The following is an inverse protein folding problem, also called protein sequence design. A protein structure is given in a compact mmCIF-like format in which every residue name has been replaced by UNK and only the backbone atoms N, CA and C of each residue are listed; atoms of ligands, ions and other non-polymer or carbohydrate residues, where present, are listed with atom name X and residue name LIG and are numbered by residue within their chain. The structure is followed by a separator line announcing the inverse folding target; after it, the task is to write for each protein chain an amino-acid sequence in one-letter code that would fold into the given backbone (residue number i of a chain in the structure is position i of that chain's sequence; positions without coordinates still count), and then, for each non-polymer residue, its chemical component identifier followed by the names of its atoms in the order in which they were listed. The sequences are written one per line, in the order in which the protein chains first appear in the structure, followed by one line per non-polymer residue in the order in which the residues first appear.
data_IF_045504268312
#
_entry.id   IF_045504268312
#
_cell.length_a   1.000
_cell.length_b   1.000
_cell.length_c   1.000
_cell.angle_alpha   90.00
_cell.angle_beta   90.00
_cell.angle_gamma   90.00
#
_symmetry.space_group_name_H-M   'P 1'
#
loop_
_entity.id
_entity.type
_entity.pdbx_description
1 polymer ?
#
# COMPACT_ATOMS: atom_id res chain seq x y z
N UNK A 1 6.30 25.38 4.92
CA UNK A 1 6.76 24.69 6.38
C UNK A 1 7.65 24.02 5.57
N UNK A 2 8.92 23.68 6.40
CA UNK A 2 10.16 22.68 6.18
C UNK A 2 9.14 21.04 6.76
N UNK A 3 8.61 20.25 5.60
CA UNK A 3 8.23 18.84 6.24
C UNK A 3 9.23 18.31 7.62
N UNK A 4 9.12 18.48 8.62
CA UNK A 4 9.63 17.56 9.79
C UNK A 4 9.64 16.22 9.56
N UNK A 5 10.50 15.41 9.62
CA UNK A 5 10.29 14.00 10.10
C UNK A 5 9.73 13.82 11.50
N UNK A 6 9.00 12.69 11.58
CA UNK A 6 8.55 11.99 12.29
C UNK A 6 9.00 11.57 13.53
N UNK A 7 8.58 12.83 14.98
CA UNK A 7 8.86 12.43 16.07
C UNK A 7 8.96 11.27 16.82
N UNK A 8 7.57 10.40 16.17
CA UNK A 8 6.83 9.47 17.01
C UNK A 8 7.83 8.21 16.50
N UNK A 9 8.21 8.28 15.13
CA UNK A 9 8.83 6.87 14.75
C UNK A 9 10.30 6.97 14.87
N UNK A 10 10.97 8.45 15.26
CA UNK A 10 12.44 8.51 15.29
C UNK A 10 13.04 7.14 16.20
N UNK A 11 12.75 7.24 17.28
CA UNK A 11 13.44 5.85 18.13
C UNK A 11 13.25 4.48 17.69
N UNK A 12 12.00 3.96 17.18
CA UNK A 12 11.62 3.03 16.27
C UNK A 12 12.56 2.87 15.20
N UNK A 13 12.85 3.67 14.13
CA UNK A 13 13.42 3.89 13.29
C UNK A 13 14.76 3.68 13.01
N UNK A 14 15.60 4.51 14.15
CA UNK A 14 16.60 4.47 14.55
C UNK A 14 17.13 2.89 15.24
N UNK A 15 16.77 2.34 16.02
CA UNK A 15 16.40 0.98 16.62
C UNK A 15 16.44 -0.26 15.22
N UNK A 16 15.16 -0.04 14.72
CA UNK A 16 15.29 -0.55 13.24
C UNK A 16 16.80 -0.89 12.40
N UNK A 17 17.01 0.10 12.30
CA UNK A 17 18.27 0.43 11.47
C UNK A 17 19.45 -0.52 12.10
N UNK A 18 19.35 -0.37 13.25
CA UNK A 18 21.28 -0.75 14.45
C UNK A 18 20.87 -2.19 13.56
N UNK A 19 19.35 -2.85 14.07
CA UNK A 19 19.04 -4.15 14.09
C UNK A 19 18.61 -4.94 12.55
N UNK A 20 18.30 -4.14 12.20
CA UNK A 20 18.24 -4.53 10.24
C UNK A 20 18.51 -3.73 9.40
N UNK A 21 19.75 -3.29 9.01
CA UNK A 21 20.34 -2.62 8.09
C UNK A 21 19.65 -2.67 6.67
N UNK A 22 18.67 -4.17 6.33
CA UNK A 22 18.22 -3.75 5.00
C UNK A 22 16.83 -2.94 5.37
N UNK A 23 16.31 -2.86 6.24
CA UNK A 23 15.51 -1.84 6.64
C UNK A 23 15.82 -0.70 6.47
N UNK A 24 16.80 0.01 7.05
CA UNK A 24 17.19 1.31 6.98
C UNK A 24 17.49 1.68 5.06
N UNK A 25 18.02 1.18 4.62
CA UNK A 25 18.05 0.79 2.98
C UNK A 25 16.41 1.36 2.55
N UNK A 26 15.87 0.41 3.24
CA UNK A 26 14.29 0.69 2.60
C UNK A 26 13.75 1.95 2.89
N UNK A 27 14.01 2.20 4.19
CA UNK A 27 13.39 3.81 4.67
C UNK A 27 13.80 4.66 4.19
N UNK A 28 15.06 4.77 3.85
CA UNK A 28 15.65 5.84 3.00
C UNK A 28 14.54 6.49 1.77
N UNK A 29 14.13 5.43 1.15
CA UNK A 29 12.76 5.97 0.14
C UNK A 29 11.05 6.13 0.74
N UNK A 30 11.27 6.24 1.86
CA UNK A 30 9.98 6.63 2.89
C UNK A 30 9.49 7.86 3.31
N UNK A 31 8.99 8.79 3.08
CA UNK A 31 8.62 9.66 4.11
C UNK A 31 8.00 9.21 5.33
N UNK A 32 8.39 9.67 6.50
CA UNK A 32 7.86 9.48 7.68
C UNK A 32 7.22 10.68 8.81
N UNK A 33 5.90 10.37 8.36
CA UNK A 33 5.14 11.59 9.02
C UNK A 33 4.43 11.56 10.30
N UNK A 34 4.50 12.37 11.46
CA UNK A 34 3.37 11.94 12.36
C UNK A 34 1.99 13.00 11.79
N UNK A 35 0.66 12.26 12.26
CA UNK A 35 -0.54 12.66 11.62
C UNK A 35 -1.30 12.46 12.92
N UNK A 36 -2.27 13.51 13.18
CA UNK A 36 -3.37 13.05 14.00
C UNK A 36 -5.08 12.78 13.38
N UNK A 37 -4.87 12.70 12.16
CA UNK A 37 -6.03 12.76 11.34
C UNK A 37 -6.67 11.28 11.46
N UNK A 38 -6.08 10.16 11.78
CA UNK A 38 -6.84 9.09 11.99
C UNK A 38 -6.01 8.52 12.95
N UNK A 39 -7.15 7.43 13.99
CA UNK A 39 -6.84 6.97 15.56
C UNK A 39 -6.03 5.81 15.38
N UNK A 40 -5.47 5.51 14.13
CA UNK A 40 -4.72 4.16 13.96
C UNK A 40 -3.33 4.32 14.07
N UNK A 41 -2.25 4.08 14.60
CA UNK A 41 -1.27 4.00 15.26
C UNK A 41 -0.20 4.05 13.87
N UNK A 42 -0.40 3.28 12.59
CA UNK A 42 0.26 4.12 11.09
C UNK A 42 -0.50 3.47 10.46
N UNK A 43 -0.24 4.23 9.51
CA UNK A 43 -1.16 4.07 7.74
C UNK A 43 -0.12 4.80 6.38
N UNK A 44 -0.34 4.05 5.59
CA UNK A 44 0.54 4.67 4.24
C UNK A 44 -0.31 5.38 3.21
N UNK A 45 0.16 5.73 2.51
CA UNK A 45 -0.91 6.18 0.90
C UNK A 45 0.09 5.70 0.11
N UNK A 46 1.49 4.78 0.55
CA UNK A 46 2.30 4.45 -1.02
C UNK A 46 3.15 5.16 -1.16
N UNK A 47 3.15 6.24 -0.66
CA UNK A 47 4.52 7.11 -0.68
C UNK A 47 5.08 7.81 0.84
N UNK A 48 4.10 8.10 1.70
CA UNK A 48 4.37 8.44 2.94
C UNK A 48 3.79 7.88 3.81
N UNK A 49 4.58 6.92 5.35
CA UNK A 49 4.00 6.40 6.37
C UNK A 49 3.72 7.59 7.03
N UNK A 50 2.49 7.60 7.56
CA UNK A 50 1.82 8.58 9.05
C UNK A 50 1.63 7.59 9.88
N UNK A 51 2.52 8.02 10.94
CA UNK A 51 2.26 7.57 12.58
C UNK A 51 1.21 8.39 13.38
N UNK A 52 0.20 7.90 14.06
CA UNK A 52 -0.79 8.33 15.00
C UNK A 52 -0.30 8.14 16.46
N UNK A 53 -1.10 8.99 17.27
CA UNK A 53 -0.51 9.61 18.56
C UNK A 53 -1.07 7.74 19.42
N UNK A 54 -1.98 7.25 18.95
CA UNK A 54 -1.58 5.36 18.99
C UNK A 54 -0.68 4.67 18.90
N UNK A 55 0.31 5.08 18.12
CA UNK A 55 2.04 4.32 17.66
C UNK A 55 2.32 4.33 19.14
N UNK A 56 2.06 5.69 19.79
CA UNK A 56 3.22 6.05 21.20
C UNK A 56 3.20 4.86 22.39
N UNK A 57 1.55 4.33 22.30
CA UNK A 57 1.84 3.57 23.44
C UNK A 57 1.93 1.81 22.64
N UNK A 58 2.82 1.53 21.83
CA UNK A 58 2.99 0.56 21.49
C UNK A 58 4.42 -0.03 22.05
N UNK A 59 4.52 -1.12 22.15
CA UNK A 59 6.25 -1.09 22.58
C UNK A 59 7.39 -1.09 21.66
N UNK A 60 8.20 -0.76 22.25
CA UNK A 60 9.52 -0.49 21.08
C UNK A 60 9.51 -1.46 20.14
N UNK A 61 9.51 -3.19 20.28
CA UNK A 61 9.51 -4.15 19.17
C UNK A 61 8.33 -4.22 18.69
N UNK A 62 6.73 -3.47 18.85
CA UNK A 62 6.41 -3.23 18.12
C UNK A 62 5.86 -2.12 17.40
N UNK A 63 6.35 -1.43 17.82
CA UNK A 63 6.68 0.18 16.99
C UNK A 63 7.82 0.30 15.36
N UNK A 64 8.69 -1.02 15.96
CA UNK A 64 9.73 -1.05 14.66
C UNK A 64 9.26 -2.55 13.74
N UNK A 65 8.45 -3.27 14.41
CA UNK A 65 7.79 -4.39 13.48
C UNK A 65 6.73 -3.24 12.76
N UNK A 66 5.87 -2.45 13.30
CA UNK A 66 4.59 -2.14 12.21
C UNK A 66 5.57 -0.83 11.60
N UNK A 67 6.69 -0.19 12.00
CA UNK A 67 7.23 0.76 11.05
C UNK A 67 7.95 -0.01 9.66
N UNK A 68 8.38 -1.35 9.97
CA UNK A 68 8.89 -2.15 8.91
C UNK A 68 7.68 -2.85 8.64
N UNK A 69 6.85 -3.73 8.32
CA UNK A 69 5.43 -3.59 7.88
C UNK A 69 5.36 -1.95 6.69
N UNK A 70 4.78 -1.12 7.40
CA UNK A 70 4.80 0.01 6.32
C UNK A 70 5.94 0.11 5.30
N UNK A 71 7.29 -0.01 6.04
CA UNK A 71 8.30 0.27 4.91
C UNK A 71 8.10 -0.99 3.82
N UNK A 72 8.02 -1.88 4.03
CA UNK A 72 7.40 -3.35 3.14
C UNK A 72 6.33 -3.03 2.31
N UNK A 73 5.11 -2.28 2.55
CA UNK A 73 4.40 -1.88 2.03
C UNK A 73 4.55 -0.96 0.80
N UNK A 74 5.53 0.03 0.97
CA UNK A 74 5.59 0.95 0.20
C UNK A 74 6.68 0.31 -0.71
N UNK A 75 7.98 -0.08 -0.29
CA UNK A 75 9.00 -1.04 -0.85
C UNK A 75 8.69 -2.02 -2.09
N UNK A 76 7.28 -2.77 -1.70
CA UNK A 76 6.65 -3.68 -2.80
C UNK A 76 5.92 -3.24 -3.17
N UNK A 77 5.56 -2.05 -2.75
CA UNK A 77 4.57 -1.33 -4.72
C UNK A 77 3.65 -1.83 -4.46
N UNK A 78 2.78 -1.95 -2.57
CA UNK A 78 1.50 -2.25 -2.89
C UNK A 78 0.14 -1.62 -3.54
N UNK A 79 0.10 -0.37 -3.03
CA UNK A 79 -0.77 0.49 -4.23
C UNK A 79 -0.36 0.32 -6.03
N UNK A 80 0.18 0.50 -6.34
CA UNK A 80 0.36 0.67 -7.70
C UNK A 80 0.01 -0.83 -8.56
N UNK A 81 0.43 -1.61 -7.23
CA UNK A 81 -0.01 -3.52 -7.46
C UNK A 81 -1.47 -3.57 -7.69
N UNK A 82 -2.53 -2.79 -6.48
CA UNK A 82 -3.56 -2.77 -6.25
C UNK A 82 -3.98 -1.96 -7.72
N UNK A 83 -4.04 -1.21 -8.07
CA UNK A 83 -4.32 -0.40 -9.20
C UNK A 83 -4.22 -1.46 -10.02
N UNK A 84 -3.32 -1.93 -10.55
CA UNK A 84 -3.02 -2.55 -11.95
C UNK A 84 -3.84 -4.18 -11.59
N UNK A 85 -4.35 -4.43 -10.31
CA UNK A 85 -5.23 -5.48 -10.15
C UNK A 85 -6.45 -5.15 -10.38
N UNK A 86 -7.15 -3.81 -10.16
CA UNK A 86 -8.07 -3.06 -10.29
C UNK A 86 -8.70 -3.06 -11.59
N UNK A 87 -7.42 -2.24 -12.37
CA UNK A 87 -7.66 -2.54 -14.18
C UNK A 87 -8.02 -3.73 -14.76
N UNK A 88 -6.91 -4.78 -14.32
CA UNK A 88 -7.51 -6.19 -14.45
C UNK A 88 -8.74 -7.08 -14.16
N UNK A 89 -9.27 -6.10 -13.19
CA UNK A 89 -10.56 -7.16 -12.33
C UNK A 89 -11.60 -6.38 -12.78
N UNK A 90 -11.29 -5.27 -13.07
CA UNK A 90 -12.70 -4.00 -12.93
C UNK A 90 -13.41 -4.08 -11.54
N UNK A 91 -14.68 -4.20 -12.26
CA UNK A 91 -15.81 -4.41 -10.54
C UNK A 91 -15.92 -5.93 -9.91
N UNK A 92 -15.28 -6.47 -10.22
CA UNK A 92 -14.91 -7.66 -9.33
C UNK A 92 -13.67 -7.59 -8.65
N UNK A 93 -13.23 -6.48 -8.97
CA UNK A 93 -11.98 -6.31 -7.94
C UNK A 93 -12.12 -5.44 -6.65
N UNK A 94 -11.77 -6.84 -5.20
CA UNK A 94 -11.96 -6.54 -3.73
C UNK A 94 -11.17 -5.68 -3.32
N UNK A 95 -10.78 -4.70 -2.84
CA UNK A 95 -9.75 -3.54 -2.92
C UNK A 95 -9.32 -4.23 -0.95
N UNK A 96 -10.16 -4.67 0.11
CA UNK A 96 -10.22 -5.55 1.07
C UNK A 96 -9.57 -6.51 1.07
N UNK A 97 -9.82 -7.34 -0.13
CA UNK A 97 -9.37 -8.80 -0.11
C UNK A 97 -8.19 -8.90 -0.55
N UNK A 98 -7.68 -7.55 -1.40
CA UNK A 98 -5.78 -7.59 -1.67
C UNK A 98 -5.57 -6.96 -1.08
N UNK A 99 -6.08 -5.82 0.18
CA UNK A 99 -5.04 -5.56 1.63
C UNK A 99 -4.97 -6.43 2.18
N UNK A 100 -5.92 -7.64 2.36
CA UNK A 100 -6.20 -9.04 3.39
C UNK A 100 -4.45 -9.87 2.93
N UNK A 101 -4.87 -10.48 1.61
CA UNK A 101 -3.69 -11.28 0.94
C UNK A 101 -2.34 -10.33 1.11
N UNK A 102 -1.95 -8.76 0.72
CA UNK A 102 -0.71 -8.28 1.01
C UNK A 102 -0.11 -8.35 2.57
N UNK A 103 -1.41 -8.26 3.62
CA UNK A 103 -1.05 -7.89 4.95
C UNK A 103 -0.59 -9.55 5.70
N UNK A 104 -0.92 -10.32 4.73
CA UNK A 104 -0.58 -12.16 5.34
C UNK A 104 0.72 -12.26 4.92
N UNK A 105 0.94 -11.66 3.64
CA UNK A 105 2.23 -12.28 3.41
C UNK A 105 3.95 -11.19 3.75
N UNK A 106 3.03 -9.88 4.32
CA UNK A 106 4.12 -9.27 5.11
C UNK A 106 4.27 -9.47 6.69
N UNK A 107 3.19 -9.76 7.18
CA UNK A 107 3.12 -10.10 8.38
C UNK A 107 3.91 -11.41 8.67
N UNK A 108 3.60 -12.78 7.74
CA UNK A 108 4.34 -13.64 7.95
C UNK A 108 5.51 -14.06 7.78
N UNK A 109 5.99 -12.25 6.57
CA UNK A 109 7.67 -12.49 6.50
C UNK A 109 8.25 -12.07 7.19
N UNK A 110 7.59 -11.15 7.88
CA UNK A 110 8.15 -10.40 9.29
C UNK A 110 8.11 -11.04 10.54
N UNK A 111 7.36 -11.97 10.40
CA UNK A 111 7.45 -12.99 11.96
C UNK A 111 8.66 -14.11 11.81
N UNK A 112 8.81 -14.31 10.40
CA UNK A 112 9.67 -15.09 10.30
C UNK A 112 11.54 -14.34 10.16
N UNK A 113 11.04 -13.53 10.07
CA UNK A 113 12.41 -12.52 9.99
C UNK A 113 12.67 -12.25 11.91
N UNK A 114 11.56 -12.63 12.81
CA UNK A 114 12.02 -12.51 14.16
C UNK A 114 11.49 -11.10 14.53
N UNK A 115 10.76 -10.31 14.03
CA UNK A 115 9.87 -9.02 14.20
C UNK A 115 8.90 -9.19 14.98
N UNK A 116 8.81 -8.51 16.18
CA UNK A 116 7.32 -8.50 16.90
C UNK A 116 5.96 -7.40 16.22
N UNK A 117 5.02 -7.79 15.60
CA UNK A 117 3.82 -6.85 15.12
C UNK A 117 2.60 -6.35 16.10
N UNK A 118 2.08 -5.46 16.29
CA UNK A 118 0.68 -5.08 17.08
C UNK A 118 -0.19 -6.15 16.83
N UNK A 119 -1.04 -6.86 18.18
CA UNK A 119 -1.95 -7.19 17.85
C UNK A 119 -3.37 -6.55 17.78
N UNK A 120 -4.57 -6.98 16.66
CA UNK A 120 -4.52 -8.09 15.87
C UNK A 120 -3.74 -8.03 15.16
N UNK A 121 -3.38 -9.70 14.68
CA UNK A 121 -2.79 -9.22 12.69
C UNK A 121 -3.21 -10.70 12.09
N UNK A 122 -3.23 -10.74 11.04
CA UNK A 122 -4.12 -12.19 10.37
C UNK A 122 -2.27 -12.60 9.81
N UNK A 123 -2.14 -13.90 9.84
CA UNK A 123 -1.22 -15.11 9.47
C UNK A 123 -1.81 -15.51 7.95
N UNK A 124 -0.67 -15.60 7.33
CA UNK A 124 -0.69 -16.32 5.85
C UNK A 124 -0.90 -18.10 6.40
N UNK A 125 -0.16 -18.43 7.04
CA UNK A 125 -0.60 -20.05 7.41
C UNK A 125 -2.08 -19.85 8.05
N UNK A 126 -2.28 -19.22 8.99
CA UNK A 126 -3.86 -19.51 9.28
C UNK A 126 -4.66 -19.61 8.17
N UNK A 127 -4.15 -18.32 7.18
CA UNK A 127 -5.54 -18.03 6.48
C UNK A 127 -5.68 -18.87 5.58
N UNK A 128 -4.60 -19.12 4.99
CA UNK A 128 -4.34 -20.28 4.44
C UNK A 128 -5.63 -21.65 4.52
N UNK A 129 -5.14 -21.96 5.86
CA UNK A 129 -5.64 -23.49 6.60
C UNK A 129 -7.33 -23.02 6.93
N UNK A 130 -7.40 -21.72 6.99
CA UNK A 130 -8.87 -21.24 7.27
C UNK A 130 -9.85 -21.19 6.13
N UNK A 131 -9.12 -20.89 4.44
CA UNK A 131 -9.66 -20.83 3.43
C UNK A 131 -9.53 -21.96 2.66
N UNK A 132 -8.51 -22.91 2.61
CA UNK A 132 -8.37 -23.76 1.36
C UNK A 132 -7.92 -24.91 2.03
N UNK A 133 -7.85 -24.99 3.59
CA UNK A 133 -7.74 -26.13 4.56
C UNK A 133 -6.44 -26.63 3.95
N UNK A 134 -5.46 -26.05 3.39
CA UNK A 134 -3.88 -26.26 3.44
C UNK A 134 -2.93 -25.99 5.04
N UNK A 135 -2.89 -26.77 5.36
CA UNK A 135 -1.84 -26.30 6.21
C UNK A 135 -0.16 -26.62 5.75
N UNK A 136 0.50 -25.31 5.61
CA UNK A 136 1.67 -24.75 5.21
C UNK A 136 2.70 -24.16 6.49
N UNK A 137 4.19 -24.74 6.57
CA UNK A 137 4.50 -24.27 7.09
C UNK A 137 4.83 -22.35 6.57
N UNK A 138 5.27 -21.63 7.01
CA UNK A 138 5.45 -20.31 7.09
C UNK A 138 6.58 -20.33 5.79
N UNK A 139 7.40 -20.22 5.79
CA UNK A 139 9.11 -20.50 4.91
C UNK A 139 8.39 -21.11 3.27
N UNK A 140 7.65 -22.01 3.63
CA UNK A 140 6.87 -22.58 2.38
C UNK A 140 5.68 -21.43 1.20
N UNK A 141 4.71 -20.92 2.58
CA UNK A 141 3.81 -20.27 2.21
C UNK A 141 4.17 -19.12 1.79
N UNK A 142 5.51 -18.60 2.28
CA UNK A 142 6.13 -16.76 1.50
C UNK A 142 7.13 -17.29 0.13
N UNK A 143 7.44 -18.44 0.11
CA UNK A 143 7.44 -18.78 -1.06
C UNK A 143 6.95 -19.28 -2.45
N UNK A 144 5.52 -19.70 -1.82
CA UNK A 144 4.66 -20.74 -2.75
C UNK A 144 3.90 -19.24 -3.37
N UNK A 145 3.31 -18.26 -2.45
CA UNK A 145 2.92 -17.09 -2.51
C UNK A 145 3.06 -15.52 -2.80
N UNK A 146 2.32 -14.96 -3.75
CA UNK A 146 2.87 -13.46 -3.74
C UNK A 146 1.34 -12.66 -3.24
N UNK A 147 0.71 -11.70 -3.00
CA UNK A 147 -0.10 -11.07 -2.65
C UNK A 147 -1.10 -11.28 -4.05
N UNK A 148 -0.82 -11.09 -5.49
CA UNK A 148 -1.59 -11.19 -6.31
C UNK A 148 -2.30 -12.71 -6.24
N UNK A 149 -1.28 -13.36 -6.75
CA UNK A 149 -1.77 -15.10 -6.22
C UNK A 149 -2.42 -15.33 -5.39
N UNK A 150 -1.89 -14.81 -3.97
CA UNK A 150 -3.33 -15.03 -2.76
C UNK A 150 -4.21 -14.78 -2.76
N UNK A 151 -4.46 -13.70 -3.53
CA UNK A 151 -6.03 -12.72 -4.41
C UNK A 151 -6.68 -13.40 -4.76
N UNK A 152 -6.06 -13.89 -5.77
CA UNK A 152 -6.83 -14.61 -6.92
C UNK A 152 -7.35 -15.72 -6.36
N UNK A 153 -6.84 -16.74 -5.32
CA UNK A 153 -7.24 -17.86 -4.93
C UNK A 153 -8.31 -17.81 -4.11
N UNK A 154 -8.16 -16.32 -3.21
CA UNK A 154 -9.00 -16.03 -2.06
C UNK A 154 -10.69 -15.59 -2.61
N UNK A 155 -10.47 -15.16 -4.20
CA UNK A 155 -11.52 -14.88 -4.86
C UNK A 155 -11.99 -16.07 -5.15
N UNK A 156 -11.36 -16.99 -6.10
CA UNK A 156 -11.82 -18.40 -6.54
C UNK A 156 -12.40 -19.32 -5.76
N UNK A 157 -11.52 -19.26 -4.47
CA UNK A 157 -12.18 -20.56 -3.61
C UNK A 157 -14.08 -20.27 -3.39
N UNK A 158 -14.52 -19.13 -3.50
CA UNK A 158 -15.67 -18.92 -3.52
C UNK A 158 -16.45 -19.11 -4.40
N UNK A 159 -15.54 -19.90 -5.66
CA UNK A 159 -16.77 -20.38 -6.55
C UNK A 159 -16.63 -21.83 -7.24
N UNK A 160 -15.75 -23.09 -6.52
CA UNK A 160 -15.37 -23.90 -7.14
C UNK A 160 -15.17 -25.23 -5.82
N UNK A 161 -16.63 -25.49 -5.86
CA UNK A 161 -16.99 -27.01 -5.78
C UNK A 161 -17.85 -27.15 -6.31
N UNK A 162 -18.60 -26.71 -7.56
CA UNK A 162 -19.12 -27.22 -8.43
C UNK A 162 -18.69 -28.28 -8.78
N UNK A 163 -19.14 -29.44 -9.07
CA UNK A 163 -18.51 -31.07 -9.63
C UNK A 163 -18.59 -32.23 -8.33
N UNK A 164 -19.84 -32.11 -8.02
CA UNK A 164 -20.31 -33.63 -7.94
C UNK A 164 -21.98 -33.52 -7.60
N UNK A 165 -22.99 -34.34 -8.81
CA UNK A 165 -24.06 -34.64 -8.47
C UNK A 165 -25.05 -34.57 -7.22
N UNK A 166 -26.36 -34.10 -7.66
CA UNK A 166 -27.92 -34.68 -7.42
C UNK A 166 -27.97 -33.83 -5.71
N UNK A 167 -28.22 -32.96 -5.49
CA UNK A 167 -29.64 -33.07 -4.52
C UNK A 167 -29.23 -31.01 -4.07
N UNK A 168 -30.96 -31.00 -3.85
CA UNK A 168 -31.54 -29.63 -3.47
C UNK A 168 -30.79 -29.18 -2.15
N UNK A 169 -29.98 -28.69 -1.38
CA UNK A 169 -29.85 -27.41 -0.39
C UNK A 169 -29.09 -26.13 -0.63
N UNK A 170 -29.71 -25.52 -1.52
CA UNK A 170 -29.50 -24.07 -1.66
C UNK A 170 -28.64 -23.77 -0.34
N UNK A 171 -27.64 -23.86 0.35
CA UNK A 171 -26.65 -22.83 1.24
C UNK A 171 -26.15 -21.86 0.14
N UNK A 172 -26.84 -20.69 0.44
CA UNK A 172 -26.53 -19.55 -0.19
C UNK A 172 -24.79 -19.60 -0.37
N UNK A 173 -24.37 -19.19 -0.92
CA UNK A 173 -22.65 -19.24 -0.92
C UNK A 173 -22.14 -17.87 -0.64
N UNK A 174 -21.70 -17.68 0.63
CA UNK A 174 -21.70 -16.48 0.98
C UNK A 174 -20.55 -15.34 0.01
N UNK A 175 -20.70 -14.24 -0.53
CA UNK A 175 -19.84 -13.47 -1.10
C UNK A 175 -18.98 -13.52 -0.78
N UNK A 176 -17.60 -13.89 -1.62
CA UNK A 176 -15.72 -13.88 -1.37
C UNK A 176 -15.68 -13.49 -0.15
N UNK A 177 -16.01 -11.88 -0.06
CA UNK A 177 -15.78 -11.27 1.09
C UNK A 177 -16.11 -11.74 2.30
N UNK A 178 -16.88 -11.78 2.85
CA UNK A 178 -17.54 -12.30 3.61
C UNK A 178 -16.93 -13.53 3.99
N UNK A 179 -16.86 -14.48 3.42
CA UNK A 179 -16.38 -15.42 4.03
C UNK A 179 -14.62 -15.47 4.19
N UNK A 180 -14.06 -14.82 3.29
CA UNK A 180 -12.45 -14.41 3.71
C UNK A 180 -12.39 -13.30 5.18
N UNK A 181 -13.18 -12.71 5.26
CA UNK A 181 -13.26 -11.97 6.46
C UNK A 181 -13.72 -12.97 7.65
N UNK A 182 -14.53 -13.87 7.68
CA UNK A 182 -14.44 -14.72 8.22
C UNK A 182 -13.54 -15.66 8.97
N UNK A 183 -12.72 -16.25 7.55
CA UNK A 183 -11.19 -17.01 7.23
C UNK A 183 -10.39 -15.79 8.13
N UNK A 184 -10.38 -14.84 8.03
CA UNK A 184 -9.30 -14.05 8.45
C UNK A 184 -9.60 -13.84 9.78
N UNK A 185 -10.64 -13.67 10.39
CA UNK A 185 -10.88 -13.25 11.82
C UNK A 185 -10.89 -14.60 12.66
N UNK A 186 -10.83 -16.32 11.59
CA UNK A 186 -10.16 -17.07 12.78
C UNK A 186 -8.93 -16.74 12.03
N UNK A 187 -8.11 -16.74 11.44
CA UNK A 187 -6.40 -16.74 11.20
C UNK A 187 -6.04 -15.40 11.99
N UNK A 188 -6.64 -14.86 12.45
CA UNK A 188 -6.01 -13.72 14.09
C UNK A 188 -6.52 -14.60 14.98
N UNK A 189 -5.67 -14.60 15.65
CA UNK A 189 -5.76 -14.86 17.44
C UNK A 189 -7.04 -13.40 17.82
N UNK A 190 -7.82 -13.57 17.76
CA UNK A 190 -8.76 -12.58 18.80
C UNK A 190 -9.33 -11.72 17.65
N UNK A 191 -10.61 -10.94 17.67
CA UNK A 191 -10.96 -9.75 16.81
C UNK A 191 -10.63 -8.37 17.39
N UNK A 192 -10.06 -7.78 16.59
CA UNK A 192 -9.57 -6.58 16.43
C UNK A 192 -9.88 -5.80 15.27
N UNK A 193 -9.81 -4.49 15.13
CA UNK A 193 -10.34 -3.65 14.02
C UNK A 193 -9.36 -4.36 12.78
N UNK A 194 -9.71 -5.10 11.94
CA UNK A 194 -9.25 -5.00 10.39
C UNK A 194 -8.75 -3.57 10.53
N UNK A 195 -7.36 -3.25 10.24
CA UNK A 195 -6.20 -1.77 9.90
C UNK A 195 -7.34 -1.39 8.54
N UNK A 196 -8.42 -0.60 9.12
CA UNK A 196 -9.27 0.08 8.10
C UNK A 196 -8.39 1.14 7.03
N UNK A 197 -7.89 0.20 6.27
CA UNK A 197 -7.14 0.55 5.51
C UNK A 197 -7.93 1.76 4.30
N UNK A 198 -7.84 3.62 3.95
CA UNK A 198 -8.66 4.13 3.28
C UNK A 198 -8.89 3.36 1.82
N UNK A 199 -9.93 3.56 1.27
CA UNK A 199 -9.77 3.40 -0.15
C UNK A 199 -8.95 3.88 -0.63
N UNK A 200 -7.74 3.89 -1.75
CA UNK A 200 -6.93 4.83 -2.45
C UNK A 200 -8.08 5.74 -3.32
N UNK A 201 -7.56 6.94 -3.37
CA UNK A 201 -8.62 8.02 -3.76
C UNK A 201 -8.95 8.17 -5.21
N UNK A 202 -10.25 8.55 -5.54
CA UNK A 202 -10.59 7.93 -7.20
C UNK A 202 -9.26 8.41 -7.93
N UNK A 203 -9.21 8.09 -8.78
CA UNK A 203 -8.26 8.39 -10.14
C UNK A 203 -9.12 9.85 -10.44
N UNK A 204 -8.23 10.96 -10.37
CA UNK A 204 -8.58 12.48 -10.96
C UNK A 204 -9.21 11.87 -12.15
N UNK A 205 -10.54 12.76 -12.20
CA UNK A 205 -11.43 12.91 -13.62
C UNK A 205 -9.97 13.43 -14.48
N UNK A 206 -9.26 12.66 -15.54
CA UNK A 206 -8.70 12.92 -16.83
C UNK A 206 -9.38 14.70 -17.27
N UNK A 207 -8.33 15.42 -17.40
CA UNK A 207 -9.15 16.81 -17.81
C UNK A 207 -9.78 16.67 -19.20
N UNK A 208 -10.58 16.29 -19.47
CA UNK A 208 -11.38 16.39 -20.58
C UNK A 208 -11.32 17.81 -21.39
N UNK A 209 -10.07 17.91 -21.99
CA UNK A 209 -9.96 19.14 -22.55
C UNK A 209 -9.12 20.41 -22.23
N UNK A 210 -7.87 20.22 -22.75
CA UNK A 210 -7.35 21.50 -22.31
C UNK A 210 -6.52 21.64 -23.80
N UNK A 211 -6.68 22.26 -24.68
CA UNK A 211 -6.03 22.97 -26.15
C UNK A 211 -4.81 22.76 -25.87
N UNK A 212 -3.94 22.04 -27.22
CA UNK A 212 -2.34 22.29 -27.24
C UNK A 212 -2.24 24.13 -27.09
N UNK A 213 -1.18 24.22 -25.58
CA UNK A 213 -0.52 25.54 -25.91
C UNK A 213 -0.06 25.80 -26.97
N UNK A 214 -0.40 27.01 -27.91
CA UNK A 214 0.28 27.57 -28.97
C UNK A 214 1.72 28.14 -28.31
N UNK A 215 2.81 27.74 -28.84
CA UNK A 215 4.45 28.06 -28.47
C UNK A 215 4.11 29.05 -29.56
N UNK A 216 4.14 30.32 -29.04
CA UNK A 216 4.55 31.77 -29.24
C UNK A 216 6.14 32.11 -28.66
N UNK A 217 6.92 32.01 -29.71
CA UNK A 217 7.90 32.79 -28.67
C UNK A 217 7.94 34.08 -28.36
N UNK A 218 8.91 34.65 -27.05
CA UNK A 218 8.89 36.04 -27.25
C UNK A 218 8.97 36.86 -28.47
N UNK A 219 8.39 37.92 -28.95
CA UNK A 219 7.89 38.81 -30.10
C UNK A 219 9.44 39.87 -29.39
N UNK A 220 10.44 39.73 -29.89
CA UNK A 220 11.53 40.96 -29.77
C UNK A 220 10.97 42.50 -30.17
N UNK A 221 10.22 43.23 -29.47
CA UNK A 221 10.51 44.56 -29.69
C UNK A 221 11.68 45.38 -30.03
N UNK A 222 12.54 45.80 -31.12
CA UNK A 222 13.54 46.75 -30.86
C UNK A 222 13.24 47.54 -32.19
N UNK A 223 13.51 49.01 -31.40
CA UNK A 223 12.63 50.24 -32.20
C UNK A 223 13.87 50.53 -32.97
N UNK A 224 13.77 50.80 -34.65
CA UNK A 224 14.63 51.40 -35.53
C UNK A 224 14.35 52.88 -35.74
N UNK A 225 15.09 53.27 -34.62
CA UNK A 225 15.33 54.76 -34.61
C UNK A 225 16.49 55.30 -35.74
N UNK A 226 16.67 56.00 -36.50
CA UNK A 226 16.66 56.63 -38.14
C UNK A 226 18.52 56.99 -37.74
N UNK A 227 18.86 56.56 -38.82
CA UNK A 227 19.93 57.42 -38.89
C UNK A 227 20.85 58.98 -39.55
N UNK A 228 21.02 59.58 -38.82
CA UNK A 228 21.43 60.99 -38.77
C UNK A 228 22.11 61.26 -40.47
N UNK A 229 22.11 62.42 -41.08
CA UNK A 229 22.44 62.74 -42.07
C UNK A 229 23.61 64.01 -41.69
N UNK A 230 24.55 64.34 -42.93
CA UNK A 230 25.35 65.60 -43.10
C UNK A 230 26.76 65.17 -42.65
N UNK A 231 27.44 65.99 -42.71
CA UNK A 231 28.25 66.06 -43.98
C UNK A 231 29.63 66.46 -43.62
N UNK A 232 30.48 65.87 -45.20
CA UNK A 232 31.82 66.65 -45.58
C UNK A 232 32.77 65.73 -46.26
N UNK A 233 32.81 66.44 -47.30
CA UNK A 233 34.10 66.36 -48.01
C UNK A 233 33.97 68.01 -49.02
N UNK A 234 35.33 68.48 -48.93
CA UNK A 234 35.85 69.57 -49.46
C UNK A 234 35.62 69.36 -51.02
N UNK A 235 35.77 70.04 -51.55
CA UNK A 235 35.97 70.76 -53.25
C UNK A 235 35.20 71.77 -53.77
#
# INVERSE_FOLDING_TARGET
MLQRHSARATRALQKLAEQDPAFAGLALWCTHLDSDVQDGPAWTDGKAIYYGPTYEGLSLPEQMGLAAHHILHIAFRHAPRSRAMFVRFGNRFDQDIFNLATDAIVNETLLLSGHILPRPLVRLTGLLKATTREEMKGEEAVTKYDAERLYILLMQDGGARQGAKGGRAAIAAAAPRARVAAAAAKAANAPGPAAHWPRPPAPMPTAKGSAPISTQGPRTTTARGARKTRSGASV
#
